data_IF_387991935124
#
_entry.id   IF_387991935124
#
_cell.length_a   1.000
_cell.length_b   1.000
_cell.length_c   1.000
_cell.angle_alpha   90.00
_cell.angle_beta   90.00
_cell.angle_gamma   90.00
#
_symmetry.space_group_name_H-M   'P 1'
#
loop_
_entity.id
_entity.type
_entity.pdbx_description
1 polymer ?
#
# COMPACT_ATOMS: atom_id res chain seq x y z
N UNK A 1 -3.35 17.35 16.35
CA UNK A 1 -2.48 16.08 17.20
C UNK A 1 -1.10 16.38 17.23
N UNK A 2 0.04 16.64 17.90
CA UNK A 2 1.43 16.21 17.36
C UNK A 2 1.99 14.95 18.25
N UNK A 3 2.26 13.71 17.56
CA UNK A 3 2.96 12.85 18.15
C UNK A 3 4.45 12.67 17.50
N UNK A 4 5.63 12.19 18.80
CA UNK A 4 6.79 11.79 18.42
C UNK A 4 7.11 10.53 19.30
N UNK A 5 7.19 9.64 18.17
CA UNK A 5 8.07 8.44 18.59
C UNK A 5 9.49 8.09 18.77
N UNK A 6 9.52 7.79 20.19
CA UNK A 6 11.38 7.58 20.41
C UNK A 6 11.81 5.86 20.66
N UNK A 7 12.71 5.10 20.31
CA UNK A 7 13.66 4.48 20.66
C UNK A 7 14.52 5.09 21.53
N UNK A 8 14.52 4.97 22.99
CA UNK A 8 15.47 4.88 24.12
C UNK A 8 15.42 6.80 23.99
N UNK A 9 16.58 7.62 23.61
CA UNK A 9 16.70 8.87 23.68
C UNK A 9 16.51 9.62 22.15
N UNK A 10 16.51 8.24 20.92
CA UNK A 10 16.37 8.92 19.88
C UNK A 10 15.02 9.14 19.49
N UNK A 11 14.75 10.23 18.67
CA UNK A 11 13.48 10.19 18.19
C UNK A 11 13.61 9.59 16.93
N UNK A 12 12.76 8.61 16.04
CA UNK A 12 12.54 7.80 14.99
C UNK A 12 11.59 8.30 13.92
N UNK A 13 10.34 8.81 14.82
CA UNK A 13 9.24 9.46 14.08
C UNK A 13 8.30 10.55 14.77
N UNK A 14 8.26 11.78 13.89
CA UNK A 14 7.34 12.53 14.57
C UNK A 14 5.88 12.47 13.47
N UNK A 15 4.98 12.68 13.74
CA UNK A 15 3.46 12.97 12.86
C UNK A 15 2.78 14.37 13.57
N UNK A 16 1.51 14.69 12.55
CA UNK A 16 0.60 15.56 12.52
C UNK A 16 -0.47 14.96 12.58
N UNK A 17 -1.53 14.48 13.04
CA UNK A 17 -2.82 13.91 13.13
C UNK A 17 -3.82 15.37 13.06
N UNK A 18 -4.57 15.65 12.46
CA UNK A 18 -6.19 16.24 12.33
C UNK A 18 -7.24 15.33 11.76
N UNK A 19 -8.37 15.49 12.62
CA UNK A 19 -9.48 15.24 12.61
C UNK A 19 -10.75 15.99 12.60
N UNK A 20 -11.24 15.69 12.17
CA UNK A 20 -12.91 16.43 11.73
C UNK A 20 -13.47 15.92 12.14
N UNK A 21 -14.70 16.40 13.23
CA UNK A 21 -15.82 15.91 14.02
C UNK A 21 -16.79 15.28 13.36
N UNK A 22 -17.66 14.49 13.91
CA UNK A 22 -18.77 14.19 13.13
C UNK A 22 -19.31 14.95 13.00
N UNK A 23 -20.57 14.66 12.10
CA UNK A 23 -21.63 15.45 11.31
C UNK A 23 -21.27 17.03 11.01
N UNK A 24 -19.95 17.34 10.47
CA UNK A 24 -20.16 18.46 9.64
C UNK A 24 -20.50 18.73 8.42
N UNK A 25 -21.35 19.79 8.01
CA UNK A 25 -21.36 19.51 7.00
C UNK A 25 -20.89 19.95 5.98
N UNK A 26 -20.37 19.87 4.95
CA UNK A 26 -20.11 20.87 3.54
C UNK A 26 -20.23 19.95 2.81
N UNK A 27 -19.31 20.41 1.62
CA UNK A 27 -19.89 20.13 -0.22
C UNK A 27 -19.57 18.41 -0.23
N UNK A 28 -19.85 17.71 -1.29
CA UNK A 28 -19.57 16.49 -1.48
C UNK A 28 -19.18 16.36 -3.15
N UNK A 29 -18.20 15.77 -2.92
CA UNK A 29 -17.85 15.20 -4.82
C UNK A 29 -17.14 14.00 -4.34
N UNK A 30 -17.17 13.36 -6.21
CA UNK A 30 -16.31 12.01 -5.67
C UNK A 30 -15.89 12.38 -7.02
N UNK A 31 -14.42 12.15 -7.77
CA UNK A 31 -14.37 12.00 -9.42
C UNK A 31 -13.43 10.79 -9.62
N UNK A 32 -12.47 10.43 -8.83
CA UNK A 32 -11.44 9.48 -9.23
C UNK A 32 -12.05 8.19 -9.12
N UNK A 33 -11.88 7.48 -10.30
CA UNK A 33 -12.32 5.95 -10.66
C UNK A 33 -11.19 5.25 -10.09
N UNK A 34 -11.61 3.83 -9.55
CA UNK A 34 -11.00 2.46 -9.51
C UNK A 34 -10.07 2.41 -10.81
N UNK A 35 -8.94 1.70 -10.94
CA UNK A 35 -8.76 0.94 -12.15
C UNK A 35 -9.56 0.26 -12.15
N UNK A 36 -9.64 -0.37 -13.73
CA UNK A 36 -11.04 -1.77 -13.95
C UNK A 36 -9.74 -2.68 -13.92
N UNK A 37 -10.34 -3.45 -12.95
CA UNK A 37 -9.25 -4.77 -12.40
C UNK A 37 -10.40 -5.64 -11.62
N UNK A 38 -9.85 -7.17 -11.87
CA UNK A 38 -10.55 -7.82 -11.54
C UNK A 38 -11.64 -8.08 -10.29
N UNK A 39 -12.49 -8.81 -9.83
CA UNK A 39 -12.92 -8.56 -8.26
C UNK A 39 -11.98 -9.62 -7.88
N UNK A 40 -11.74 -9.59 -6.15
CA UNK A 40 -10.47 -10.44 -5.45
C UNK A 40 -11.27 -11.77 -5.51
N UNK A 41 -12.27 -11.88 -5.72
CA UNK A 41 -13.22 -13.67 -5.68
C UNK A 41 -12.51 -14.44 -6.96
N UNK A 42 -12.62 -13.28 -8.00
CA UNK A 42 -11.87 -14.34 -9.36
C UNK A 42 -10.42 -14.26 -9.86
N UNK A 43 -9.58 -13.92 -8.63
CA UNK A 43 -7.87 -13.72 -8.19
C UNK A 43 -7.60 -14.94 -7.53
N UNK A 44 -6.15 -15.47 -8.31
CA UNK A 44 -6.08 -16.34 -7.18
C UNK A 44 -4.87 -15.25 -5.94
N UNK A 45 -4.88 -16.41 -4.91
CA UNK A 45 -4.14 -15.93 -3.82
C UNK A 45 -2.38 -15.88 -4.24
N UNK A 46 -1.32 -14.99 -3.79
CA UNK A 46 -0.18 -15.46 -3.69
C UNK A 46 0.28 -16.72 -3.10
N UNK A 47 0.06 -17.44 -2.61
CA UNK A 47 -0.02 -18.97 -1.91
C UNK A 47 -0.12 -19.45 -3.22
N UNK A 48 -1.19 -19.49 -3.73
CA UNK A 48 -2.20 -20.23 -5.18
C UNK A 48 -1.04 -20.40 -6.56
N UNK A 49 -0.28 -18.56 -6.53
CA UNK A 49 0.32 -18.21 -7.72
C UNK A 49 2.02 -18.90 -7.43
N UNK A 50 2.64 -19.20 -6.08
CA UNK A 50 3.89 -19.61 -5.97
C UNK A 50 3.61 -21.07 -6.24
N UNK A 51 2.66 -21.68 -5.58
CA UNK A 51 2.19 -23.62 -5.60
C UNK A 51 2.47 -23.77 -7.06
N UNK A 52 1.47 -22.53 -8.23
CA UNK A 52 1.38 -23.09 -9.71
C UNK A 52 2.98 -22.95 -9.93
N UNK A 53 3.68 -22.07 -9.43
CA UNK A 53 4.57 -22.04 -10.36
C UNK A 53 6.00 -22.85 -9.85
N UNK A 54 5.51 -24.18 -8.68
CA UNK A 54 6.48 -24.81 -8.05
C UNK A 54 7.36 -24.43 -7.33
N UNK A 55 6.87 -23.39 -6.90
CA UNK A 55 7.58 -22.62 -5.55
C UNK A 55 7.07 -22.19 -4.73
N UNK A 56 7.57 -22.87 -3.18
CA UNK A 56 7.35 -23.12 -1.95
C UNK A 56 6.84 -21.76 -1.19
N UNK A 57 6.17 -21.09 -0.85
CA UNK A 57 5.80 -19.96 -0.36
C UNK A 57 6.34 -19.36 0.92
N UNK A 58 7.59 -19.18 0.99
CA UNK A 58 8.39 -18.73 2.11
C UNK A 58 8.37 -17.19 2.08
N UNK A 59 7.62 -16.52 3.00
CA UNK A 59 7.46 -15.51 2.84
C UNK A 59 8.92 -14.73 3.48
N UNK A 60 9.70 -14.25 3.02
CA UNK A 60 10.83 -13.57 2.86
C UNK A 60 10.54 -12.31 4.19
N UNK A 61 9.63 -11.79 3.99
CA UNK A 61 9.25 -10.36 5.23
C UNK A 61 8.04 -11.10 5.83
N UNK A 62 7.80 -11.24 7.27
CA UNK A 62 7.16 -12.02 7.64
C UNK A 62 5.59 -10.75 8.12
N UNK A 63 6.44 -9.39 7.61
CA UNK A 63 5.22 -8.40 7.31
C UNK A 63 4.09 -8.40 6.53
N UNK A 64 4.43 -9.57 5.44
CA UNK A 64 3.72 -9.69 4.08
C UNK A 64 2.26 -11.14 4.98
N UNK A 65 2.75 -11.53 6.29
CA UNK A 65 2.09 -12.56 6.68
C UNK A 65 0.51 -11.76 7.34
N UNK A 66 0.76 -10.33 7.50
CA UNK A 66 -0.10 -9.78 7.61
C UNK A 66 -1.79 -9.86 6.60
N UNK A 67 -1.42 -10.40 5.82
CA UNK A 67 -2.04 -9.86 4.64
C UNK A 67 -2.56 -11.58 3.83
N UNK A 68 -4.01 -11.71 3.28
CA UNK A 68 -3.99 -12.10 2.80
C UNK A 68 -3.82 -11.31 0.81
N UNK A 69 -3.07 -11.72 -0.29
CA UNK A 69 -2.94 -10.94 -1.00
C UNK A 69 -3.32 -11.74 -2.17
N UNK A 70 -4.30 -10.77 -3.10
CA UNK A 70 -4.59 -11.41 -4.46
C UNK A 70 -3.73 -10.47 -5.50
N UNK A 71 -2.67 -10.32 -6.28
CA UNK A 71 -2.17 -9.27 -7.14
C UNK A 71 -3.04 -9.43 -8.57
N UNK A 72 -3.05 -8.20 -9.29
CA UNK A 72 -4.42 -8.31 -9.82
C UNK A 72 -3.45 -8.88 -11.59
N UNK A 73 -2.33 -8.53 -11.39
CA UNK A 73 -1.40 -8.93 -12.16
C UNK A 73 -0.06 -9.26 -11.94
N UNK A 74 0.52 -10.45 -12.81
CA UNK A 74 1.74 -11.57 -12.25
C UNK A 74 2.48 -11.55 -13.32
N UNK A 75 3.91 -11.55 -12.68
CA UNK A 75 4.82 -11.98 -13.34
C UNK A 75 5.51 -13.12 -13.22
N UNK A 76 5.72 -14.18 -14.46
CA UNK A 76 6.21 -15.23 -14.11
C UNK A 76 7.59 -15.49 -14.40
N UNK A 77 8.50 -14.45 -15.13
CA UNK A 77 9.63 -13.97 -14.85
C UNK A 77 10.07 -13.02 -14.52
N UNK A 78 10.69 -12.57 -13.04
CA UNK A 78 10.88 -11.30 -12.94
C UNK A 78 12.62 -10.95 -13.29
N UNK A 79 13.33 -12.12 -13.55
CA UNK A 79 14.47 -11.35 -14.35
C UNK A 79 14.89 -11.24 -15.17
N UNK A 80 13.53 -11.42 -16.21
CA UNK A 80 13.77 -11.26 -18.09
C UNK A 80 12.21 -10.54 -18.06
N UNK A 81 11.95 -10.07 -17.66
CA UNK A 81 10.41 -8.77 -17.67
C UNK A 81 11.04 -7.71 -18.17
N UNK A 82 9.90 -6.81 -19.21
CA UNK A 82 10.53 -5.77 -19.98
C UNK A 82 10.15 -4.67 -18.70
N UNK A 83 10.79 -3.64 -18.81
CA UNK A 83 10.44 -2.76 -17.42
C UNK A 83 9.05 -2.34 -17.96
N UNK A 84 7.97 -2.64 -16.63
CA UNK A 84 6.28 -2.33 -16.72
C UNK A 84 6.57 -0.75 -16.02
N UNK A 85 5.17 -0.36 -16.25
CA UNK A 85 4.98 0.96 -15.90
C UNK A 85 5.02 0.72 -14.20
N UNK A 86 5.43 1.84 -13.77
CA UNK A 86 6.25 1.42 -12.28
C UNK A 86 4.66 1.50 -11.17
N UNK A 87 3.74 0.77 -11.42
CA UNK A 87 2.34 0.70 -10.73
C UNK A 87 2.34 -1.07 -9.55
N UNK A 88 1.26 -0.75 -8.70
CA UNK A 88 1.12 -1.79 -7.98
C UNK A 88 -0.21 -1.75 -7.49
N UNK A 89 -0.87 -2.97 -7.92
CA UNK A 89 -2.60 -3.02 -7.58
C UNK A 89 -2.52 -4.40 -7.46
N UNK A 90 -2.65 -4.70 -6.03
CA UNK A 90 -3.16 -5.72 -5.31
C UNK A 90 -4.51 -5.53 -4.67
N UNK A 91 -5.05 -6.63 -4.65
CA UNK A 91 -6.12 -6.54 -3.63
C UNK A 91 -5.23 -7.51 -2.41
N UNK A 92 -5.42 -6.61 -1.17
CA UNK A 92 -5.16 -6.98 0.16
C UNK A 92 -6.57 -6.60 1.20
N UNK A 93 -6.37 -7.84 1.85
CA UNK A 93 -7.40 -8.12 3.12
C UNK A 93 -6.30 -8.36 4.82
N UNK A 94 -6.15 -8.02 5.50
CA UNK A 94 -5.53 -8.11 6.88
C UNK A 94 -6.40 -9.80 7.31
N UNK A 95 -5.51 -10.17 7.80
CA UNK A 95 -5.59 -11.77 7.97
C UNK A 95 -6.33 -11.34 9.37
N UNK A 96 -6.00 -10.50 10.85
CA UNK A 96 -6.43 -10.54 11.98
C UNK A 96 -6.97 -8.89 12.09
N UNK A 97 -7.38 -8.90 12.91
CA UNK A 97 -8.38 -7.17 13.33
C UNK A 97 -9.58 -6.87 12.91
N UNK A 98 -9.94 -6.09 13.98
CA UNK A 98 -11.30 -6.10 13.87
C UNK A 98 -11.46 -4.04 13.60
N UNK A 99 -11.74 -3.88 12.61
CA UNK A 99 -11.64 -2.66 11.98
C UNK A 99 -13.30 -2.00 12.07
N UNK A 100 -14.37 -1.33 13.10
CA UNK A 100 -14.90 -1.44 13.08
C UNK A 100 -14.99 0.20 13.77
N UNK A 101 -13.81 0.29 14.67
CA UNK A 101 -13.75 1.87 15.32
C UNK A 101 -13.13 2.60 14.03
N UNK A 102 -13.56 3.77 13.43
CA UNK A 102 -12.61 4.92 12.23
C UNK A 102 -11.19 5.00 12.39
N UNK A 103 -10.92 4.93 14.12
CA UNK A 103 -9.48 5.26 14.28
C UNK A 103 -8.89 4.21 14.13
N UNK A 104 -9.14 2.60 14.28
CA UNK A 104 -8.16 1.47 13.91
C UNK A 104 -8.22 1.52 12.05
N UNK A 105 -9.89 2.27 11.84
CA UNK A 105 -9.83 1.68 10.34
C UNK A 105 -8.48 2.88 9.60
N UNK A 106 -8.65 3.91 9.95
CA UNK A 106 -7.35 4.48 9.68
C UNK A 106 -5.84 4.38 10.40
N UNK A 107 -5.90 3.58 10.78
CA UNK A 107 -4.54 3.04 11.68
C UNK A 107 -3.61 2.10 10.54
N UNK A 108 -4.91 1.13 9.82
CA UNK A 108 -4.45 0.46 8.57
C UNK A 108 -4.62 0.86 7.62
N UNK A 109 -5.34 1.97 6.85
CA UNK A 109 -4.78 2.71 5.78
C UNK A 109 -3.78 3.32 5.72
N UNK A 110 -2.98 3.70 6.99
CA UNK A 110 -1.63 4.40 6.57
C UNK A 110 -0.34 3.30 6.48
N UNK A 111 -0.93 1.98 7.05
CA UNK A 111 0.07 0.51 6.68
C UNK A 111 -0.09 0.47 5.17
N UNK A 112 -1.49 1.00 4.35
CA UNK A 112 -1.54 0.53 2.84
C UNK A 112 -0.71 1.56 2.69
N UNK A 113 -0.93 3.12 2.76
CA UNK A 113 -1.06 3.81 2.27
C UNK A 113 1.17 3.62 2.09
N UNK A 114 1.69 3.68 2.80
CA UNK A 114 3.30 3.41 3.38
C UNK A 114 3.67 2.24 2.08
N UNK A 115 3.15 1.02 1.97
CA UNK A 115 3.03 0.19 0.94
C UNK A 115 3.58 0.05 -0.12
N UNK A 116 2.10 0.79 -1.04
CA UNK A 116 2.55 0.56 -2.56
C UNK A 116 3.68 1.17 -3.38
N UNK A 117 4.55 2.05 -2.68
CA UNK A 117 5.80 2.65 -3.38
C UNK A 117 6.58 1.74 -4.11
N UNK A 118 7.63 0.66 -2.99
CA UNK A 118 8.32 0.06 -3.47
C UNK A 118 8.10 -1.03 -4.62
N UNK A 119 7.20 -1.61 -4.07
CA UNK A 119 6.48 -2.58 -4.92
C UNK A 119 6.11 -1.56 -6.67
N UNK A 120 5.91 -0.73 -6.43
CA UNK A 120 5.53 -0.25 -7.83
C UNK A 120 6.69 -0.03 -8.45
N UNK A 121 7.83 0.63 -7.61
CA UNK A 121 8.91 0.68 -8.03
C UNK A 121 9.97 -0.52 -8.62
N UNK A 122 9.71 -1.14 -8.09
CA UNK A 122 10.09 -2.95 -8.88
C UNK A 122 9.57 -3.13 -10.00
N UNK A 123 8.59 -3.07 -10.10
CA UNK A 123 7.57 -3.04 -11.34
C UNK A 123 8.42 -2.39 -12.60
N UNK A 124 9.07 -1.32 -11.87
CA UNK A 124 10.00 -1.05 -13.57
C UNK A 124 11.63 -1.26 -13.13
N UNK A 125 11.83 -1.58 -12.19
CA UNK A 125 13.00 -1.79 -12.21
C UNK A 125 13.58 -3.07 -11.14
N UNK A 126 14.64 -3.78 -11.44
CA UNK A 126 14.86 -5.00 -10.30
C UNK A 126 15.42 -4.06 -8.88
N UNK A 127 15.00 -4.72 -8.06
CA UNK A 127 15.14 -4.00 -6.53
C UNK A 127 17.05 -4.01 -6.44
N UNK A 128 17.40 -5.75 -7.26
CA UNK A 128 18.51 -6.13 -6.11
C UNK A 128 19.30 -5.26 -5.98
N UNK A 129 19.89 -5.79 -4.60
CA UNK A 129 20.96 -4.96 -4.58
C UNK A 129 20.82 -3.30 -3.45
N UNK A 130 19.32 -2.57 -3.54
CA UNK A 130 19.02 -1.35 -3.49
C UNK A 130 18.04 -1.59 -2.04
N UNK A 131 18.06 -0.80 -1.13
CA UNK A 131 17.21 -0.27 0.09
C UNK A 131 16.18 1.15 0.28
N UNK A 132 14.95 0.72 0.64
CA UNK A 132 13.92 1.79 0.21
C UNK A 132 13.29 2.64 1.77
N UNK A 133 13.61 2.86 2.65
CA UNK A 133 13.28 3.13 3.78
C UNK A 133 12.19 4.30 3.47
N UNK A 134 11.09 4.37 4.20
CA UNK A 134 10.61 5.68 4.40
C UNK A 134 10.99 7.28 4.64
N UNK A 135 10.99 8.07 3.92
CA UNK A 135 11.31 9.53 4.17
C UNK A 135 10.14 10.21 5.22
N UNK A 136 9.31 10.23 4.31
CA UNK A 136 7.56 10.94 4.84
C UNK A 136 6.43 9.73 4.37
N UNK A 137 5.58 10.17 4.71
CA UNK A 137 3.91 9.65 4.36
C UNK A 137 3.39 10.67 4.59
N UNK A 138 2.14 10.88 3.94
CA UNK A 138 1.06 11.53 3.75
C UNK A 138 -0.02 11.04 3.68
N UNK A 139 -1.54 11.22 4.10
CA UNK A 139 -2.35 10.02 4.48
C UNK A 139 -3.62 11.10 4.39
N UNK A 140 -4.55 10.72 3.67
CA UNK A 140 -6.06 11.41 3.75
C UNK A 140 -6.95 10.40 3.93
N UNK A 141 -7.83 10.22 4.69
CA UNK A 141 -8.78 9.39 5.50
C UNK A 141 -9.85 9.91 4.52
N UNK A 142 -11.15 9.35 3.56
CA UNK A 142 -12.24 10.15 3.11
C UNK A 142 -13.48 9.56 3.43
N UNK A 143 -13.24 8.05 3.81
CA UNK A 143 -14.82 7.06 4.10
C UNK A 143 -13.93 6.18 5.22
N UNK A 144 -15.44 6.11 5.69
CA UNK A 144 -14.86 4.96 6.74
C UNK A 144 -16.01 4.18 6.23
N UNK A 145 -15.39 2.45 6.18
CA UNK A 145 -15.95 1.77 5.84
C UNK A 145 -15.63 0.19 6.13
N UNK A 146 -16.48 0.02 7.59
CA UNK A 146 -16.61 -1.31 8.11
C UNK A 146 -16.85 -2.97 7.74
N UNK A 147 -17.60 -2.72 6.51
CA UNK A 147 -18.01 -4.20 5.99
C UNK A 147 -17.52 -4.60 4.79
N UNK A 148 -16.60 -3.74 4.20
CA UNK A 148 -15.26 -4.00 3.06
C UNK A 148 -14.16 -4.83 3.85
N UNK A 149 -13.27 -5.84 3.91
CA UNK A 149 -12.05 -6.80 4.23
C UNK A 149 -11.27 -6.59 3.41
N UNK A 150 -11.64 -6.33 1.65
CA UNK A 150 -10.89 -6.58 0.69
C UNK A 150 -10.20 -5.12 0.57
N UNK A 151 -9.27 -4.55 0.05
CA UNK A 151 -8.85 -3.36 -0.01
C UNK A 151 -8.21 -3.09 -1.60
N UNK A 152 -8.21 -2.60 -2.15
CA UNK A 152 -7.65 -2.61 -3.22
C UNK A 152 -6.35 -1.15 -3.20
N UNK A 153 -4.90 -1.47 -2.89
CA UNK A 153 -3.59 -0.95 -3.10
C UNK A 153 -3.58 -0.49 -4.37
N UNK A 154 -4.00 0.74 -4.58
CA UNK A 154 -3.39 1.11 -6.17
C UNK A 154 -1.99 2.18 -5.97
N UNK A 155 -1.08 1.43 -5.83
CA UNK A 155 -0.07 2.48 -6.10
C UNK A 155 1.01 2.57 -7.07
N UNK A 156 1.60 3.96 -7.45
CA UNK A 156 2.21 4.42 -8.60
C UNK A 156 3.58 5.22 -8.22
N UNK A 157 4.69 4.88 -8.65
CA UNK A 157 5.77 5.84 -8.72
C UNK A 157 6.04 6.36 -9.48
N UNK A 158 5.57 7.72 -10.19
CA UNK A 158 6.10 8.84 -11.09
C UNK A 158 7.10 8.91 -11.46
N UNK A 159 8.23 8.57 -10.07
CA UNK A 159 9.30 9.18 -10.65
C UNK A 159 10.31 8.53 -9.69
N UNK A 160 11.01 8.17 -10.19
CA UNK A 160 12.64 7.63 -9.02
C UNK A 160 13.76 8.37 -9.86
N UNK A 161 15.10 8.54 -9.21
CA UNK A 161 15.87 9.62 -9.42
C UNK A 161 16.83 9.78 -8.36
N UNK A 162 18.20 10.25 -8.39
CA UNK A 162 18.85 10.55 -7.33
C UNK A 162 18.52 10.23 -5.85
N UNK A 163 18.42 9.15 -5.84
CA UNK A 163 18.18 8.30 -4.59
C UNK A 163 16.34 8.62 -3.86
N UNK A 164 15.99 9.27 -4.00
CA UNK A 164 14.36 9.66 -4.26
C UNK A 164 13.44 8.34 -4.92
N UNK A 165 12.68 7.89 -4.18
CA UNK A 165 11.25 7.22 -5.12
C UNK A 165 9.99 8.02 -4.42
N UNK A 166 9.88 8.80 -5.60
CA UNK A 166 8.26 9.10 -4.84
C UNK A 166 6.91 8.39 -5.29
N UNK A 167 6.31 8.08 -4.90
CA UNK A 167 4.82 7.44 -4.85
C UNK A 167 3.85 7.66 -4.34
N UNK A 168 2.73 7.68 -4.97
CA UNK A 168 1.43 7.61 -4.82
C UNK A 168 0.46 6.88 -4.73
N UNK A 169 -0.73 6.81 -3.30
CA UNK A 169 -1.44 5.71 -3.31
C UNK A 169 -2.65 6.06 -3.10
N UNK A 170 -3.64 5.12 -3.68
CA UNK A 170 -5.49 5.26 -3.64
C UNK A 170 -5.41 3.79 -3.00
N UNK A 171 -6.11 3.67 -2.26
CA UNK A 171 -7.26 2.43 -1.83
C UNK A 171 -8.59 2.58 -1.76
N UNK A 172 -8.82 1.51 -2.36
CA UNK A 172 -10.28 1.52 -2.58
C UNK A 172 -10.84 0.14 -2.42
N UNK A 173 -12.01 0.04 -1.86
CA UNK A 173 -13.27 -0.89 -2.10
C UNK A 173 -13.42 -1.70 -3.04
N UNK A 174 -14.21 -2.90 -2.35
CA UNK A 174 -14.75 -3.49 -3.57
C UNK A 174 -15.83 -3.34 -4.80
N UNK A 175 -16.53 -2.07 -3.73
CA UNK A 175 -17.41 -1.14 -4.56
C UNK A 175 -16.68 -0.18 -5.44
N UNK A 176 -15.57 0.14 -5.66
CA UNK A 176 -14.77 1.31 -6.25
C UNK A 176 -14.78 2.62 -5.68
N UNK A 177 -15.18 2.93 -3.99
CA UNK A 177 -15.24 3.81 -3.88
C UNK A 177 -13.81 4.09 -3.46
N UNK A 178 -13.27 5.38 -3.43
CA UNK A 178 -12.11 5.63 -3.12
C UNK A 178 -11.94 5.63 -1.29
N UNK A 179 -11.09 5.17 -0.31
CA UNK A 179 -11.29 4.74 1.15
C UNK A 179 -10.30 5.72 1.67
N UNK A 180 -8.89 5.91 1.41
CA UNK A 180 -8.01 6.44 1.80
C UNK A 180 -6.89 6.83 0.46
N UNK A 181 -6.46 7.68 0.42
CA UNK A 181 -5.22 8.30 -0.43
C UNK A 181 -3.96 8.62 -0.06
N UNK A 182 -2.74 8.78 -0.15
CA UNK A 182 -1.72 9.70 -0.05
C UNK A 182 -0.59 9.42 -0.83
N UNK A 183 0.91 9.92 0.04
CA UNK A 183 1.97 9.61 -0.86
C UNK A 183 2.92 9.02 0.16
N UNK A 184 3.83 8.61 -0.37
CA UNK A 184 5.11 8.05 0.35
C UNK A 184 6.70 8.65 -0.53
N UNK A 185 7.59 8.75 0.35
CA UNK A 185 8.78 9.26 -0.51
C UNK A 185 9.35 7.65 0.38
N UNK A 186 10.63 7.46 -0.10
CA UNK A 186 11.64 6.91 0.03
C UNK A 186 12.90 6.84 -0.41
N UNK A 187 13.57 6.58 0.24
CA UNK A 187 15.21 7.12 0.21
C UNK A 187 15.92 5.64 -0.17
N UNK A 188 15.70 5.58 -1.72
CA UNK A 188 16.69 4.76 -2.44
C UNK A 188 17.91 4.15 -2.57
N UNK A 189 18.83 3.82 -1.87
CA UNK A 189 20.14 3.60 -2.09
C UNK A 189 20.87 2.12 -2.41
N UNK A 190 21.63 1.98 -2.52
CA UNK A 190 22.66 0.54 -2.43
C UNK A 190 22.21 0.33 -1.10
N UNK A 191 22.21 -1.09 -0.94
CA UNK A 191 22.62 -2.15 0.34
C UNK A 191 24.04 -1.73 0.61
N UNK A 192 24.50 -1.88 0.84
CA UNK A 192 26.15 -1.68 1.75
C UNK A 192 26.49 -2.92 2.40
#
# INVERSE_FOLDING_TARGET
MQVNVRQGERAVLQAMVWAIDEDVPGLVHDHDSMPEVPVPAGLPTMVERFAAAGIEPVSRYRFWDIFEQRPTQWIDDWEQRSMLDPTYRTWLRFVAGHFADPWLDACRMVVLVDLGGWPAADAAHPQGGFVAPTIDVSCEFHRFDASSDWLLLDGVSPHAGDGLVASRQRVWDVGGRLIASGISHLLCRPVR
#
